data_IF_527094247978
#
_entry.id   IF_527094247978
#
_cell.length_a   1.000
_cell.length_b   1.000
_cell.length_c   1.000
_cell.angle_alpha   90.00
_cell.angle_beta   90.00
_cell.angle_gamma   90.00
#
_symmetry.space_group_name_H-M   'P 1'
#
loop_
_entity.id
_entity.type
_entity.pdbx_description
1 polymer ?
#
# COMPACT_ATOMS: atom_id res chain seq x y z
N UNK A 1 -1.24 24.41 12.28
CA UNK A 1 -0.33 23.60 11.24
C UNK A 1 1.26 23.18 12.10
N UNK A 2 0.85 21.57 11.78
CA UNK A 2 2.19 21.36 12.34
C UNK A 2 2.82 20.78 11.36
N UNK A 3 4.15 21.20 11.70
CA UNK A 3 5.14 20.87 10.66
C UNK A 3 5.36 19.10 10.94
N UNK A 4 5.35 18.30 10.07
CA UNK A 4 5.57 17.28 9.62
C UNK A 4 7.37 16.73 9.59
N UNK A 5 7.63 16.17 10.57
CA UNK A 5 8.69 15.87 10.86
C UNK A 5 9.19 14.75 10.34
N UNK A 6 10.26 15.21 9.29
CA UNK A 6 10.32 14.53 7.91
C UNK A 6 11.35 13.03 8.63
N UNK A 7 11.02 12.04 8.11
CA UNK A 7 12.23 10.60 8.53
C UNK A 7 13.05 10.85 9.19
N UNK A 8 12.93 9.95 10.13
CA UNK A 8 13.84 9.84 11.54
C UNK A 8 14.86 9.16 10.76
N UNK A 9 15.86 9.73 10.22
CA UNK A 9 17.11 8.79 10.16
C UNK A 9 17.87 8.75 11.58
N UNK A 10 17.91 7.68 12.30
CA UNK A 10 19.21 7.50 13.00
C UNK A 10 20.31 7.35 12.29
N UNK A 11 21.15 9.13 12.87
CA UNK A 11 22.55 8.47 12.98
C UNK A 11 23.33 7.95 13.42
N UNK A 12 23.40 6.95 12.56
CA UNK A 12 24.70 6.00 12.93
C UNK A 12 25.47 5.52 11.65
N UNK A 13 26.59 6.07 11.50
CA UNK A 13 27.82 5.32 10.58
C UNK A 13 28.29 6.34 9.64
N UNK A 14 28.67 7.69 9.48
CA UNK A 14 30.03 8.09 8.10
C UNK A 14 30.51 7.40 7.91
N UNK A 15 30.21 7.28 6.52
CA UNK A 15 31.00 6.31 5.46
C UNK A 15 29.89 6.31 4.80
N UNK A 16 29.18 7.74 3.44
CA UNK A 16 27.67 7.11 3.07
C UNK A 16 27.95 6.17 1.74
N UNK A 17 26.90 5.20 2.20
CA UNK A 17 26.51 4.28 1.95
C UNK A 17 26.15 4.80 0.33
N UNK A 18 27.01 4.36 -0.72
CA UNK A 18 26.71 4.52 -2.23
C UNK A 18 25.92 4.08 -2.71
N UNK A 19 25.33 2.88 -1.88
CA UNK A 19 24.64 2.18 -2.22
C UNK A 19 22.96 2.58 -2.91
N UNK A 20 22.26 2.13 -3.79
CA UNK A 20 20.41 2.67 -3.92
C UNK A 20 19.85 1.99 -2.71
N UNK A 21 19.08 3.26 -2.38
CA UNK A 21 18.30 2.90 -1.44
C UNK A 21 16.32 2.27 -2.08
N UNK A 22 16.76 1.02 -1.41
CA UNK A 22 15.10 0.31 -1.68
C UNK A 22 14.31 0.89 -0.44
N UNK A 23 12.92 1.42 -1.27
CA UNK A 23 11.73 1.56 -0.25
C UNK A 23 10.63 0.97 -0.69
N UNK A 24 9.48 0.23 0.35
CA UNK A 24 8.90 -0.58 0.29
C UNK A 24 7.57 0.07 1.03
N UNK A 25 6.61 -0.48 0.35
CA UNK A 25 5.04 0.40 0.41
C UNK A 25 4.36 -1.28 0.51
N UNK A 26 3.70 -1.67 0.94
CA UNK A 26 2.22 -2.30 1.04
C UNK A 26 1.06 -2.16 1.82
N UNK A 27 0.04 -2.55 0.60
CA UNK A 27 -0.65 -2.67 1.43
C UNK A 27 -1.10 -3.15 2.74
N UNK A 28 -2.33 -3.46 3.37
CA UNK A 28 -2.56 -4.08 4.82
C UNK A 28 -3.49 -5.11 4.77
N UNK A 29 -4.78 -4.90 4.29
CA UNK A 29 -5.58 -5.47 4.07
C UNK A 29 -5.69 -6.63 2.75
N UNK A 30 -5.67 -8.06 2.92
CA UNK A 30 -5.85 -8.72 2.08
C UNK A 30 -4.35 -9.13 1.56
N UNK A 31 -3.01 -8.08 2.29
CA UNK A 31 -2.06 -8.18 1.88
C UNK A 31 -1.08 -8.43 3.30
N UNK A 32 -1.15 -7.89 4.43
CA UNK A 32 -0.09 -8.30 5.04
C UNK A 32 -1.19 -9.29 6.20
N UNK A 33 -2.41 -8.54 6.11
CA UNK A 33 -3.36 -9.46 7.20
C UNK A 33 -4.34 -10.05 5.80
N UNK A 34 -4.72 -11.29 6.32
CA UNK A 34 -5.50 -12.30 5.45
C UNK A 34 -7.00 -11.38 5.16
N UNK A 35 -7.63 -11.25 6.23
CA UNK A 35 -8.84 -10.09 5.73
C UNK A 35 -8.66 -8.62 6.14
N UNK A 36 -10.00 -7.95 5.56
CA UNK A 36 -10.03 -6.57 6.16
C UNK A 36 -10.69 -6.66 7.23
N UNK A 37 -9.56 -5.73 7.50
CA UNK A 37 -10.05 -4.53 9.23
C UNK A 37 -11.37 -3.84 9.34
N UNK A 38 -11.43 -3.54 7.91
CA UNK A 38 -12.75 -2.64 7.92
C UNK A 38 -13.78 -3.69 7.87
N UNK A 39 -14.09 -4.17 7.02
CA UNK A 39 -14.94 -5.55 6.90
C UNK A 39 -15.12 -6.15 8.58
N UNK A 40 -14.55 -6.49 9.23
CA UNK A 40 -14.28 -7.35 10.02
C UNK A 40 -15.36 -6.75 11.37
N UNK A 41 -15.24 -5.48 10.63
CA UNK A 41 -15.47 -4.29 12.32
C UNK A 41 -16.85 -4.03 11.84
N UNK A 42 -17.54 -3.30 10.47
CA UNK A 42 -18.66 -2.92 10.01
C UNK A 42 -19.75 -4.41 10.01
N UNK A 43 -19.36 -5.79 10.25
CA UNK A 43 -20.24 -6.90 9.58
C UNK A 43 -20.65 -7.47 11.05
N UNK A 44 -19.79 -7.26 12.51
CA UNK A 44 -19.50 -7.75 13.90
C UNK A 44 -20.38 -6.15 14.14
N UNK A 45 -19.93 -4.61 14.24
CA UNK A 45 -20.63 -3.74 14.76
C UNK A 45 -21.41 -2.71 14.53
N UNK A 46 -20.99 -2.54 13.12
CA UNK A 46 -21.57 -1.87 11.82
C UNK A 46 -22.72 -1.92 11.39
N UNK A 47 -23.02 -1.70 10.24
CA UNK A 47 -24.03 -2.08 8.90
C UNK A 47 -24.26 -3.38 9.17
N UNK A 48 -23.49 -3.71 9.42
CA UNK A 48 -23.71 -5.62 8.99
C UNK A 48 -23.44 -6.40 7.41
N UNK A 49 -22.75 -7.53 7.32
CA UNK A 49 -21.96 -7.90 6.15
C UNK A 49 -23.41 -7.56 5.28
N UNK A 50 -24.71 -8.27 5.07
CA UNK A 50 -25.15 -7.95 3.89
C UNK A 50 -25.26 -6.14 3.61
N UNK A 51 -25.92 -5.10 4.51
CA UNK A 51 -25.59 -3.59 3.86
C UNK A 51 -24.15 -3.27 3.38
N UNK A 52 -23.01 -3.80 3.79
CA UNK A 52 -21.86 -3.79 3.38
C UNK A 52 -21.36 -4.48 2.10
N UNK A 53 -21.80 -5.59 1.81
CA UNK A 53 -21.91 -6.02 0.72
C UNK A 53 -22.91 -5.56 -0.80
N UNK A 54 -23.61 -4.81 -0.18
CA UNK A 54 -24.51 -3.86 -1.06
C UNK A 54 -23.69 -2.36 -1.85
N UNK A 55 -22.92 -1.76 -0.63
CA UNK A 55 -22.43 -0.58 -0.54
C UNK A 55 -20.92 -0.89 -1.18
N UNK A 56 -20.51 -2.24 -1.02
CA UNK A 56 -18.98 -2.64 -2.24
C UNK A 56 -20.05 -2.91 -3.58
N UNK A 57 -20.68 -3.44 -3.80
CA UNK A 57 -21.17 -3.30 -4.94
C UNK A 57 -21.23 -1.55 -5.53
N UNK A 58 -21.66 -1.18 -4.71
CA UNK A 58 -22.35 0.66 -5.70
C UNK A 58 -20.71 1.33 -5.64
N UNK A 59 -19.38 0.70 -5.22
CA UNK A 59 -18.19 1.43 -5.17
C UNK A 59 -17.96 0.45 -6.61
N UNK A 60 -18.19 -0.57 -7.00
CA UNK A 60 -17.49 -1.45 -7.87
C UNK A 60 -18.25 -0.89 -9.35
N UNK A 61 -19.97 -0.57 -8.90
CA UNK A 61 -20.55 0.13 -10.31
C UNK A 61 -20.50 1.75 -10.54
N UNK A 62 -19.62 1.95 -9.67
CA UNK A 62 -19.06 3.22 -9.47
C UNK A 62 -20.48 4.54 -9.64
N UNK A 63 -21.41 3.88 -8.95
CA UNK A 63 -22.73 4.70 -8.21
C UNK A 63 -22.55 5.52 -7.16
N UNK A 64 -21.30 5.08 -6.43
CA UNK A 64 -20.69 5.68 -5.27
C UNK A 64 -19.37 5.88 -5.54
N UNK A 65 -18.73 7.26 -5.12
CA UNK A 65 -17.39 7.39 -4.20
C UNK A 65 -16.92 5.96 -3.26
N UNK A 66 -16.12 5.93 -3.57
CA UNK A 66 -15.41 4.89 -1.91
C UNK A 66 -15.30 5.84 -0.81
N UNK A 67 -14.74 7.01 -0.99
CA UNK A 67 -15.16 7.71 0.27
C UNK A 67 -16.44 7.61 0.62
N UNK A 68 -17.59 8.06 0.15
CA UNK A 68 -18.60 8.25 0.46
C UNK A 68 -19.28 6.85 0.97
N UNK A 69 -18.76 6.23 0.48
CA UNK A 69 -19.83 4.22 0.37
C UNK A 69 -18.53 4.40 2.11
N UNK A 70 -17.07 4.65 1.95
CA UNK A 70 -16.42 4.46 3.67
C UNK A 70 -17.12 5.11 4.33
N UNK A 71 -17.50 6.38 4.38
CA UNK A 71 -17.57 7.53 5.55
C UNK A 71 -19.00 6.42 6.06
N UNK A 72 -20.36 5.94 5.42
CA UNK A 72 -21.65 5.49 5.84
C UNK A 72 -20.74 4.39 6.31
N UNK A 73 -20.25 3.59 6.36
CA UNK A 73 -19.51 2.29 6.63
C UNK A 73 -18.62 2.52 8.08
N UNK A 74 -17.90 3.90 8.23
CA UNK A 74 -17.43 3.64 9.65
C UNK A 74 -18.06 4.58 10.22
N UNK A 75 -19.08 5.46 9.96
CA UNK A 75 -20.67 5.91 10.58
C UNK A 75 -21.08 5.07 11.02
N UNK A 76 -21.72 4.19 10.82
CA UNK A 76 -22.29 2.81 11.10
C UNK A 76 -21.86 1.95 12.38
N UNK A 77 -20.76 2.39 12.80
CA UNK A 77 -19.71 1.75 13.95
C UNK A 77 -20.66 2.26 15.47
N UNK A 78 -20.92 1.77 16.33
CA UNK A 78 -21.57 2.07 17.72
C UNK A 78 -20.67 1.03 18.83
N UNK A 79 -19.77 1.47 18.75
CA UNK A 79 -18.78 0.07 19.50
C UNK A 79 -17.76 0.72 20.28
N UNK A 80 -17.28 1.20 21.38
CA UNK A 80 -16.12 1.94 21.84
C UNK A 80 -14.90 0.80 21.49
N UNK A 81 -13.88 1.95 20.83
CA UNK A 81 -12.42 1.50 19.99
C UNK A 81 -11.87 0.00 20.79
N UNK A 82 -11.55 -0.13 21.67
CA UNK A 82 -11.01 -1.16 22.36
C UNK A 82 -11.93 -2.58 22.29
N UNK A 83 -13.46 -2.54 22.57
CA UNK A 83 -14.53 -2.92 22.54
C UNK A 83 -14.63 -4.16 20.88
N UNK A 84 -14.78 -3.13 19.86
CA UNK A 84 -14.27 -3.66 18.67
C UNK A 84 -13.09 -4.18 18.19
N UNK A 85 -12.03 -3.67 19.19
CA UNK A 85 -11.09 -4.24 18.91
C UNK A 85 -10.73 -5.57 18.94
N UNK A 86 -11.68 -6.27 19.96
CA UNK A 86 -11.46 -7.51 20.54
C UNK A 86 -11.80 -8.73 19.24
N UNK A 87 -12.40 -8.36 18.47
CA UNK A 87 -13.37 -9.24 17.12
C UNK A 87 -12.20 -9.15 16.30
N UNK A 88 -11.32 -8.64 16.16
CA UNK A 88 -10.07 -8.44 15.10
C UNK A 88 -9.14 -8.86 15.57
N UNK A 89 -8.55 -9.09 16.87
CA UNK A 89 -7.43 -9.96 17.17
C UNK A 89 -8.33 -11.18 17.44
N UNK A 90 -9.50 -12.03 17.30
CA UNK A 90 -9.59 -13.23 16.67
C UNK A 90 -9.92 -13.74 15.97
N UNK A 91 -10.08 -12.94 14.43
CA UNK A 91 -10.49 -13.34 13.48
C UNK A 91 -8.95 -12.92 12.27
N UNK A 92 -8.37 -11.65 12.67
CA UNK A 92 -7.34 -11.35 11.60
C UNK A 92 -6.13 -12.66 11.92
N UNK A 93 -5.29 -12.86 10.56
CA UNK A 93 -4.62 -13.35 9.88
C UNK A 93 -3.84 -12.70 9.24
N UNK A 94 -2.10 -13.21 10.09
CA UNK A 94 -0.77 -12.11 9.80
C UNK A 94 -0.04 -12.88 8.74
N UNK A 95 -0.21 -13.04 7.33
CA UNK A 95 1.08 -13.54 6.96
C UNK A 95 2.31 -14.27 7.80
N UNK A 96 2.15 -15.31 7.56
CA UNK A 96 3.89 -16.23 8.20
C UNK A 96 4.80 -15.45 8.09
N UNK A 97 5.15 -15.43 6.93
CA UNK A 97 6.49 -14.91 6.80
C UNK A 97 6.97 -13.18 6.88
N UNK A 98 5.51 -12.26 7.78
CA UNK A 98 5.88 -11.36 7.37
C UNK A 98 6.67 -10.73 8.45
N UNK A 99 6.63 -11.04 9.10
CA UNK A 99 7.77 -10.88 10.69
C UNK A 99 9.14 -11.13 10.38
N UNK A 100 9.37 -11.89 9.44
CA UNK A 100 10.51 -12.15 9.12
C UNK A 100 11.30 -11.12 8.11
N UNK A 101 10.19 -10.81 7.64
CA UNK A 101 10.34 -10.13 6.36
C UNK A 101 10.83 -8.36 6.71
N UNK A 102 9.69 -8.63 7.60
CA UNK A 102 10.33 -7.26 8.24
C UNK A 102 11.39 -6.86 8.98
N UNK A 103 11.73 -7.76 9.51
CA UNK A 103 13.05 -7.89 10.27
C UNK A 103 14.01 -8.04 9.43
N UNK A 104 13.74 -8.54 8.27
CA UNK A 104 15.15 -8.25 6.86
C UNK A 104 14.95 -7.02 6.64
N UNK A 105 13.89 -6.10 6.40
CA UNK A 105 14.19 -4.67 5.85
C UNK A 105 14.77 -3.77 7.37
N UNK A 106 14.37 -4.05 7.96
CA UNK A 106 15.47 -3.35 9.46
C UNK A 106 16.62 -3.62 9.53
N UNK A 107 17.22 -4.92 9.42
CA UNK A 107 18.54 -5.57 9.28
C UNK A 107 19.29 -4.66 7.89
N UNK A 108 18.89 -4.53 7.16
CA UNK A 108 19.07 -4.22 5.81
C UNK A 108 18.75 -2.69 5.42
N UNK A 109 18.46 -2.08 6.54
CA UNK A 109 17.98 -0.48 6.48
C UNK A 109 17.17 -0.23 4.88
N UNK A 110 15.86 -0.60 5.12
CA UNK A 110 14.56 -0.32 4.05
C UNK A 110 13.98 -0.25 5.07
N UNK A 111 13.50 1.08 4.63
CA UNK A 111 11.97 1.76 4.95
C UNK A 111 10.94 0.92 4.52
N UNK A 112 10.24 0.37 5.54
CA UNK A 112 8.86 -0.03 4.89
C UNK A 112 7.70 0.56 5.78
N UNK A 113 6.82 0.97 4.69
CA UNK A 113 5.68 1.77 4.97
C UNK A 113 4.72 0.97 4.96
N UNK A 114 3.42 1.09 5.52
CA UNK A 114 2.15 0.34 5.27
C UNK A 114 1.25 1.69 4.81
N UNK A 115 0.40 1.30 3.23
CA UNK A 115 -0.51 2.21 2.08
C UNK A 115 -1.42 1.87 2.79
N UNK A 116 -2.39 2.51 3.40
CA UNK A 116 -3.82 1.91 3.72
C UNK A 116 -5.08 2.79 3.21
N UNK A 117 -6.06 2.02 2.53
CA UNK A 117 -7.55 2.92 2.98
C UNK A 117 -7.85 3.23 4.01
N UNK A 118 -7.57 2.38 4.83
CA UNK A 118 -8.28 2.47 6.25
C UNK A 118 -7.76 3.14 7.32
N UNK A 119 -7.98 2.85 8.20
CA UNK A 119 -7.81 3.91 9.72
C UNK A 119 -6.37 3.62 10.50
N UNK A 120 -5.74 4.86 10.48
CA UNK A 120 -4.30 4.69 10.75
C UNK A 120 -4.44 3.96 12.55
N UNK A 121 -5.50 4.59 13.48
CA UNK A 121 -5.67 4.17 14.41
C UNK A 121 -5.95 2.73 15.12
N UNK A 122 -6.53 1.96 13.75
CA UNK A 122 -6.80 0.36 13.96
C UNK A 122 -5.60 -0.20 13.29
N UNK A 123 -5.04 -0.36 12.28
CA UNK A 123 -3.68 -0.52 11.54
C UNK A 123 -2.45 -0.19 12.61
N UNK A 124 -2.52 0.67 13.48
CA UNK A 124 -1.16 0.75 14.00
C UNK A 124 -1.92 -0.31 15.72
N UNK A 125 -2.81 -0.32 16.18
CA UNK A 125 -3.35 -1.16 17.16
C UNK A 125 -3.25 -2.97 16.28
N UNK A 126 -3.57 -2.97 15.56
CA UNK A 126 -3.21 -4.72 15.30
C UNK A 126 -1.57 -5.04 14.95
N UNK A 127 -0.93 -3.39 14.17
CA UNK A 127 0.47 -4.04 13.87
C UNK A 127 0.90 -4.06 15.88
N UNK A 128 0.33 -3.35 16.99
CA UNK A 128 1.27 -3.33 17.51
C UNK A 128 0.89 -4.45 18.40
N UNK A 129 -0.37 -5.16 18.42
CA UNK A 129 -0.67 -6.59 18.61
C UNK A 129 -0.19 -7.35 18.30
N UNK A 130 0.25 -7.82 16.83
CA UNK A 130 0.53 -9.32 16.53
C UNK A 130 2.11 -9.06 16.34
N UNK A 131 2.76 -7.80 16.11
CA UNK A 131 4.37 -7.74 16.71
C UNK A 131 4.89 -7.05 17.12
N UNK A 132 4.11 -6.89 18.53
CA UNK A 132 4.45 -6.19 19.41
C UNK A 132 4.95 -4.53 19.39
N UNK A 133 4.82 -3.46 20.29
CA UNK A 133 5.25 -2.23 19.87
C UNK A 133 6.66 -1.32 19.19
N UNK A 134 7.24 -2.33 20.15
CA UNK A 134 8.78 -2.16 19.81
C UNK A 134 9.06 -2.41 18.06
N UNK A 135 8.46 -3.48 17.41
CA UNK A 135 8.65 -3.54 16.64
C UNK A 135 7.83 -2.93 15.31
N UNK A 136 6.38 -2.59 15.44
CA UNK A 136 5.86 -2.03 15.03
C UNK A 136 5.91 -0.74 14.69
N UNK A 137 6.79 0.02 15.91
CA UNK A 137 7.04 1.52 15.81
C UNK A 137 8.14 1.62 14.86
N UNK A 138 8.69 0.36 14.12
CA UNK A 138 9.67 0.85 12.59
C UNK A 138 9.15 0.68 11.49
N UNK A 139 7.70 0.64 11.82
CA UNK A 139 6.61 0.76 10.29
C UNK A 139 5.87 1.64 10.51
N UNK A 140 6.27 2.56 9.11
CA UNK A 140 5.05 4.06 8.79
C UNK A 140 3.75 3.45 8.00
N UNK A 141 2.77 4.59 8.95
CA UNK A 141 1.61 3.90 8.40
C UNK A 141 1.35 5.35 8.07
N UNK A 142 0.81 5.10 6.27
CA UNK A 142 0.24 5.99 5.60
C UNK A 142 -1.47 6.17 5.04
N UNK A 143 -2.51 6.48 6.09
CA UNK A 143 -3.22 6.33 6.03
C UNK A 143 -4.33 7.23 6.26
N UNK A 144 -5.55 7.21 5.92
CA UNK A 144 -6.84 7.87 6.76
C UNK A 144 -6.34 7.84 8.26
N UNK A 145 -6.70 9.10 9.19
CA UNK A 145 -6.84 9.45 10.24
C UNK A 145 -8.34 9.10 10.93
N UNK A 146 -8.45 8.99 12.00
CA UNK A 146 -9.95 8.54 12.95
C UNK A 146 -10.07 9.80 13.43
N UNK A 147 -11.50 10.50 14.03
CA UNK A 147 -11.81 10.91 15.43
C UNK A 147 -12.80 9.66 16.21
N UNK A 148 -12.46 9.49 17.12
CA UNK A 148 -13.26 8.11 17.56
C UNK A 148 -13.76 8.62 19.14
N UNK A 149 -15.14 8.75 19.50
CA UNK A 149 -15.67 8.93 20.82
C UNK A 149 -15.50 7.35 21.81
N UNK A 150 -14.88 8.23 22.87
CA UNK A 150 -14.39 7.73 23.38
C UNK A 150 -15.25 6.43 24.13
N UNK A 151 -16.89 6.77 23.94
CA UNK A 151 -17.75 6.07 24.27
C UNK A 151 -18.37 5.10 23.03
N UNK A 152 -17.87 5.08 21.92
CA UNK A 152 -17.97 4.69 20.83
C UNK A 152 -19.46 5.00 20.02
N UNK A 153 -19.96 5.96 20.51
CA UNK A 153 -20.52 6.80 19.53
C UNK A 153 -20.79 7.35 18.58
N UNK A 154 -19.49 7.46 18.09
CA UNK A 154 -19.15 7.87 16.93
C UNK A 154 -17.72 7.55 16.46
N UNK A 155 -17.65 7.13 15.00
CA UNK A 155 -16.41 6.61 14.51
C UNK A 155 -16.38 7.50 13.04
N UNK A 156 -15.23 8.91 13.09
CA UNK A 156 -15.42 9.49 12.17
C UNK A 156 -14.37 9.79 11.07
N UNK A 157 -13.86 9.27 10.02
CA UNK A 157 -12.62 9.72 9.22
C UNK A 157 -12.19 10.44 9.00
N UNK A 158 -10.77 10.61 9.17
CA UNK A 158 -10.12 11.99 8.62
C UNK A 158 -9.58 11.85 7.56
N UNK A 159 -9.98 12.15 6.07
CA UNK A 159 -9.37 11.96 5.11
C UNK A 159 -7.95 12.30 4.98
N UNK A 160 -7.22 11.41 4.07
CA UNK A 160 -5.78 12.27 4.25
C UNK A 160 -5.93 13.23 2.72
N UNK A 161 -6.77 12.57 1.68
CA UNK A 161 -6.72 13.80 0.65
C UNK A 161 -7.96 14.20 0.53
N UNK A 162 -8.44 15.36 -0.10
CA UNK A 162 -9.74 15.63 -1.05
C UNK A 162 -10.10 14.92 -2.00
N UNK A 163 -10.21 13.71 -2.32
CA UNK A 163 -9.96 12.70 -3.10
C UNK A 163 -11.58 12.36 -2.83
N UNK A 164 -12.53 11.22 -4.27
CA UNK A 164 -13.39 10.27 -3.89
C UNK A 164 -12.37 8.89 -3.59
N UNK A 165 -11.37 9.20 -3.70
CA UNK A 165 -10.54 7.77 -2.78
C UNK A 165 -10.39 8.35 -1.32
N UNK A 166 -10.50 9.35 -0.79
CA UNK A 166 -10.58 9.69 0.85
C UNK A 166 -8.74 9.63 0.84
N UNK A 167 -8.10 8.29 0.50
CA UNK A 167 -6.97 8.20 0.19
C UNK A 167 -6.46 7.65 -1.06
N UNK A 168 -5.59 8.63 -2.00
CA UNK A 168 -5.14 8.38 -2.61
C UNK A 168 -3.55 7.76 -2.68
N UNK A 169 -3.67 6.29 -2.53
CA UNK A 169 -2.28 5.70 -2.81
C UNK A 169 -1.03 6.37 -3.45
N UNK A 170 -1.43 6.90 -4.93
CA UNK A 170 -0.43 6.82 -6.08
C UNK A 170 0.52 8.29 -5.23
N UNK A 171 -0.48 9.31 -5.20
CA UNK A 171 -0.05 10.80 -4.51
C UNK A 171 1.08 10.61 -2.92
N UNK A 172 0.48 9.36 -2.11
CA UNK A 172 1.79 9.19 -1.32
C UNK A 172 2.95 8.15 -1.82
N UNK A 173 2.95 7.56 -2.62
CA UNK A 173 4.05 6.84 -2.83
C UNK A 173 4.84 7.49 -4.06
N UNK A 174 4.15 9.01 -4.64
CA UNK A 174 4.77 10.08 -5.29
C UNK A 174 5.90 11.26 -4.34
N UNK A 175 5.05 11.49 -3.26
CA UNK A 175 5.20 12.08 -2.28
C UNK A 175 7.00 11.13 -1.79
N UNK A 176 6.58 9.96 -1.50
CA UNK A 176 7.57 9.48 -0.52
C UNK A 176 8.58 9.65 -1.55
N UNK A 177 8.71 8.86 -2.91
CA UNK A 177 9.93 9.33 -4.01
C UNK A 177 10.60 10.32 -4.11
N UNK A 178 10.07 11.72 -4.19
CA UNK A 178 10.43 13.33 -4.41
C UNK A 178 11.25 13.56 -3.04
N UNK A 179 10.90 12.84 -1.90
CA UNK A 179 11.89 13.08 -1.16
C UNK A 179 12.87 12.29 -0.54
N UNK A 180 12.64 10.84 -1.39
CA UNK A 180 13.84 9.95 -1.34
C UNK A 180 14.90 10.48 -2.18
N UNK A 181 13.99 11.01 -3.36
CA UNK A 181 15.32 11.59 -4.68
C UNK A 181 16.09 12.84 -3.95
N UNK A 182 15.09 13.93 -3.40
CA UNK A 182 15.90 14.85 -2.83
C UNK A 182 17.10 14.40 -1.88
N UNK A 183 16.96 13.31 -0.60
CA UNK A 183 17.71 13.20 -0.01
C UNK A 183 19.00 11.84 -0.53
N UNK A 184 18.99 11.48 -1.85
CA UNK A 184 19.89 11.02 -2.68
C UNK A 184 21.05 11.84 -2.82
N UNK A 185 22.15 12.33 -1.80
CA UNK A 185 23.51 12.92 -2.09
C UNK A 185 24.06 12.20 -3.38
N UNK A 186 23.87 10.68 -3.67
CA UNK A 186 25.04 10.17 -4.40
C UNK A 186 24.63 10.01 -5.76
N UNK A 187 23.55 10.86 -6.31
CA UNK A 187 22.91 10.79 -7.81
C UNK A 187 22.03 9.39 -8.24
N UNK A 188 21.97 8.24 -6.70
CA UNK A 188 21.39 7.09 -7.45
C UNK A 188 19.53 7.41 -7.20
N UNK A 189 18.73 6.80 -7.93
CA UNK A 189 17.42 6.90 -7.74
C UNK A 189 16.69 5.68 -6.87
N UNK A 190 16.22 5.99 -5.91
CA UNK A 190 15.41 5.01 -4.81
C UNK A 190 14.67 4.04 -5.86
N UNK A 191 14.57 2.82 -5.49
CA UNK A 191 13.79 1.72 -5.91
C UNK A 191 12.62 1.94 -4.99
N UNK A 192 11.50 1.73 -5.58
CA UNK A 192 10.19 2.21 -5.28
C UNK A 192 9.70 0.34 -5.41
N UNK A 193 9.64 -0.31 -4.27
CA UNK A 193 8.50 -1.34 -4.29
C UNK A 193 7.16 -1.11 -3.71
N UNK A 194 6.12 -2.05 -4.59
CA UNK A 194 4.65 -1.87 -4.16
C UNK A 194 4.32 -3.47 -4.10
N UNK A 195 3.35 -3.98 -2.91
CA UNK A 195 3.25 -4.75 -2.86
C UNK A 195 1.73 -4.67 -2.30
N UNK A 196 0.60 -5.25 -2.92
CA UNK A 196 -0.82 -5.74 -3.00
C UNK A 196 -1.47 -6.80 -3.28
N UNK A 197 -2.79 -6.41 -3.46
CA UNK A 197 -3.69 -7.42 -3.44
C UNK A 197 -5.10 -6.83 -4.45
N UNK A 198 -5.15 -5.79 -4.27
CA UNK A 198 -6.62 -4.97 -4.83
C UNK A 198 -6.41 -4.09 -5.69
N UNK A 199 -7.47 -4.07 -6.08
CA UNK A 199 -7.89 -3.18 -7.70
C UNK A 199 -7.31 -1.52 -6.85
N UNK A 200 -7.72 -1.21 -5.75
CA UNK A 200 -7.47 -0.07 -4.82
C UNK A 200 -5.74 0.26 -4.84
N UNK A 201 -4.81 -1.00 -5.24
CA UNK A 201 -3.96 -0.55 -5.78
C UNK A 201 -3.32 0.21 -6.49
N UNK A 202 -3.63 -0.61 -7.64
CA UNK A 202 -3.41 -0.07 -9.25
C UNK A 202 -2.61 1.44 -9.12
N UNK A 203 -3.70 2.46 -8.55
CA UNK A 203 -2.71 3.62 -9.05
C UNK A 203 -1.67 3.99 -8.08
N UNK A 204 -1.25 3.44 -7.28
CA UNK A 204 -0.23 2.99 -6.20
C UNK A 204 1.25 2.39 -7.02
N UNK A 205 0.72 0.87 -7.47
CA UNK A 205 1.23 0.22 -8.21
C UNK A 205 2.09 0.57 -9.49
N UNK A 206 1.39 1.70 -10.24
CA UNK A 206 1.58 2.30 -11.41
C UNK A 206 2.81 3.63 -11.35
N UNK A 207 3.09 3.61 -10.21
CA UNK A 207 3.79 4.54 -9.00
C UNK A 207 5.62 3.57 -8.86
N UNK A 208 5.06 2.45 -8.64
CA UNK A 208 6.28 1.74 -8.13
C UNK A 208 7.18 1.19 -9.52
N UNK A 209 8.80 1.46 -9.12
CA UNK A 209 9.62 0.46 -10.01
C UNK A 209 9.36 -1.17 -9.88
N UNK A 210 8.79 -1.69 -8.85
CA UNK A 210 8.97 -3.39 -8.83
C UNK A 210 7.32 -3.43 -8.06
N UNK A 211 6.35 -4.44 -8.82
CA UNK A 211 5.28 -4.68 -7.89
C UNK A 211 5.04 -6.33 -7.95
N UNK A 212 4.55 -6.19 -6.69
CA UNK A 212 4.36 -7.47 -5.87
C UNK A 212 2.89 -7.74 -6.43
N UNK A 213 2.08 -8.57 -6.83
CA UNK A 213 0.63 -9.21 -7.11
C UNK A 213 0.63 -10.29 -5.71
N UNK A 214 -0.06 -10.75 -4.96
CA UNK A 214 -0.46 -11.77 -4.27
C UNK A 214 -1.26 -12.47 -5.18
N UNK A 215 -0.68 -13.58 -5.47
CA UNK A 215 -1.10 -14.71 -6.01
C UNK A 215 -3.21 -15.12 -5.92
N UNK A 216 -3.23 -15.32 -6.90
CA UNK A 216 -4.84 -15.50 -7.12
C UNK A 216 -5.93 -14.59 -6.77
N UNK A 217 -5.39 -13.29 -6.71
CA UNK A 217 -6.27 -12.21 -6.30
C UNK A 217 -6.35 -10.77 -7.06
N UNK A 218 -7.31 -9.88 -7.43
CA UNK A 218 -7.88 -9.06 -8.41
C UNK A 218 -6.62 -8.40 -8.77
N UNK A 219 -5.31 -7.53 -7.98
CA UNK A 219 -4.70 -7.25 -8.42
C UNK A 219 -3.70 -8.18 -9.83
N UNK A 220 -3.74 -9.10 -9.18
CA UNK A 220 -2.75 -10.39 -10.36
C UNK A 220 -4.17 -10.10 -11.33
N UNK A 221 -5.14 -10.96 -11.24
CA UNK A 221 -5.98 -10.97 -12.60
C UNK A 221 -5.44 -9.73 -13.00
N UNK A 222 -5.78 -8.81 -12.51
CA UNK A 222 -5.82 -7.02 -13.61
C UNK A 222 -4.20 -6.91 -14.28
N UNK A 223 -3.76 -7.27 -13.26
CA UNK A 223 -2.06 -7.43 -14.17
C UNK A 223 -2.02 -7.92 -15.44
N UNK A 224 -2.55 -9.46 -15.59
CA UNK A 224 -2.65 -10.68 -16.52
C UNK A 224 -3.30 -9.87 -17.54
N UNK A 225 -4.70 -9.24 -17.20
CA UNK A 225 -5.77 -8.61 -18.07
C UNK A 225 -5.11 -7.36 -18.75
N UNK A 226 -4.30 -6.73 -18.56
CA UNK A 226 -3.50 -5.64 -18.93
C UNK A 226 -2.34 -5.60 -19.49
N UNK A 227 -1.81 -7.21 -19.51
CA UNK A 227 -0.54 -6.93 -19.56
C UNK A 227 0.62 -6.03 -19.00
N UNK A 228 0.33 -6.15 -17.56
CA UNK A 228 1.12 -5.10 -16.34
C UNK A 228 2.22 -5.63 -15.99
N UNK A 229 3.56 -6.15 -15.98
CA UNK A 229 4.42 -6.54 -15.43
C UNK A 229 4.66 -6.56 -13.84
N UNK A 230 4.45 -7.80 -13.37
CA UNK A 230 4.44 -7.84 -11.77
C UNK A 230 5.42 -8.87 -11.44
N UNK A 231 5.58 -9.25 -10.15
CA UNK A 231 5.90 -10.14 -9.91
C UNK A 231 5.28 -11.24 -8.37
N UNK A 232 4.54 -11.97 -8.70
CA UNK A 232 3.42 -12.81 -7.83
C UNK A 232 4.16 -13.46 -6.81
N UNK A 233 3.19 -13.26 -5.70
CA UNK A 233 3.72 -14.00 -4.48
C UNK A 233 2.47 -14.23 -3.82
N UNK A 234 3.25 -15.73 -3.07
CA UNK A 234 2.03 -16.56 -1.93
C UNK A 234 2.13 -15.97 -0.79
N UNK A 235 3.87 -15.85 -0.06
CA UNK A 235 4.08 -15.19 1.23
C UNK A 235 5.09 -14.27 1.27
N UNK A 236 5.38 -13.09 2.54
CA UNK A 236 6.54 -12.33 2.65
C UNK A 236 7.91 -13.12 2.28
N UNK A 237 7.81 -14.39 2.70
CA UNK A 237 9.39 -14.71 1.88
C UNK A 237 9.51 -14.94 0.39
N UNK A 238 8.87 -14.86 -0.62
CA UNK A 238 8.90 -14.52 -1.76
C UNK A 238 9.38 -13.71 -2.50
N UNK A 239 8.64 -12.47 -1.66
CA UNK A 239 8.70 -10.75 -1.67
C UNK A 239 10.86 -10.51 -1.24
N UNK A 240 11.08 -11.32 0.05
CA UNK A 240 12.64 -11.06 0.86
C UNK A 240 13.18 -11.92 -0.62
N UNK A 241 12.86 -12.63 -1.06
CA UNK A 241 13.96 -13.43 -1.51
C UNK A 241 14.09 -12.86 -3.23
N UNK A 242 13.04 -12.44 -3.64
CA UNK A 242 13.04 -11.49 -4.89
C UNK A 242 14.10 -10.03 -4.80
N UNK A 243 13.76 -9.44 -3.61
CA UNK A 243 14.21 -8.25 -3.19
C UNK A 243 15.97 -8.69 -3.11
N UNK A 244 16.51 -9.29 -2.19
CA UNK A 244 17.43 -9.95 -2.29
C UNK A 244 18.41 -10.40 -3.42
N UNK A 245 17.81 -11.26 -4.70
CA UNK A 245 17.99 -11.29 -5.96
C UNK A 245 18.20 -9.47 -6.81
N UNK A 246 17.07 -8.93 -6.46
CA UNK A 246 17.61 -7.59 -7.08
C UNK A 246 18.83 -7.14 -6.36
N UNK A 247 18.88 -7.04 -5.52
CA UNK A 247 19.96 -6.04 -4.66
C UNK A 247 21.33 -6.32 -4.86
N UNK A 248 21.58 -7.62 -5.09
CA UNK A 248 22.60 -9.50 -5.48
C UNK A 248 22.68 -8.55 -6.74
N UNK A 249 21.54 -8.44 -7.94
CA UNK A 249 21.84 -8.61 -9.32
C UNK A 249 22.69 -6.82 -9.41
N UNK A 250 22.10 -5.76 -8.63
CA UNK A 250 22.29 -4.12 -9.09
C UNK A 250 24.07 -3.82 -8.18
N UNK A 251 24.51 -4.69 -6.94
CA UNK A 251 25.39 -5.08 -6.81
C UNK A 251 26.79 -5.28 -7.48
N UNK A 252 26.39 -6.44 -8.71
CA UNK A 252 26.89 -7.12 -9.68
C UNK A 252 27.44 -6.50 -10.41
N UNK A 253 25.84 -5.54 -11.03
CA UNK A 253 25.94 -4.75 -12.66
C UNK A 253 26.37 -3.26 -12.18
N UNK A 254 26.23 -2.74 -11.16
CA UNK A 254 26.30 -0.98 -10.78
C UNK A 254 27.13 -0.73 -9.74
N UNK A 255 27.62 -1.61 -8.62
CA UNK A 255 28.13 -1.75 -7.65
C UNK A 255 27.05 -1.14 -7.33
N UNK A 256 25.57 -1.55 -7.00
CA UNK A 256 25.34 -1.14 -5.90
C UNK A 256 24.63 0.41 -6.50
N UNK A 257 24.39 1.02 -7.45
CA UNK A 257 24.90 2.32 -7.74
C UNK A 257 23.13 2.22 -8.53
N UNK A 258 22.76 1.50 -9.03
CA UNK A 258 21.16 1.26 -10.07
C UNK A 258 21.68 2.36 -11.74
N UNK A 259 20.78 2.15 -12.08
CA UNK A 259 20.37 3.36 -13.34
C UNK A 259 20.56 4.47 -12.99
N UNK A 260 21.72 5.39 -14.01
CA UNK A 260 21.70 7.19 -13.76
C UNK A 260 20.36 7.82 -13.79
N UNK A 261 19.99 9.04 -13.20
CA UNK A 261 18.90 9.38 -12.95
C UNK A 261 18.24 9.79 -14.47
N UNK A 262 19.21 10.01 -15.35
CA UNK A 262 18.55 10.07 -17.15
C UNK A 262 17.92 9.33 -17.67
N UNK A 263 18.05 8.18 -17.08
CA UNK A 263 17.34 7.11 -17.51
C UNK A 263 16.08 7.08 -16.99
N UNK A 264 15.06 6.64 -17.92
CA UNK A 264 13.55 6.63 -17.28
C UNK A 264 13.74 5.37 -16.90
N UNK A 265 13.83 4.90 -15.23
CA UNK A 265 14.29 3.48 -14.49
C UNK A 265 13.20 2.98 -14.70
N UNK A 266 11.81 3.64 -14.58
CA UNK A 266 10.26 2.82 -15.06
C UNK A 266 10.16 1.68 -15.96
N UNK A 267 10.99 2.13 -17.37
CA UNK A 267 11.01 1.31 -18.71
C UNK A 267 12.29 0.27 -18.54
N UNK A 268 13.38 0.83 -17.84
CA UNK A 268 14.49 -0.63 -17.69
C UNK A 268 14.47 -1.05 -16.66
N UNK A 269 13.80 -0.84 -15.44
CA UNK A 269 13.62 -2.07 -14.22
C UNK A 269 13.31 -2.78 -14.62
N UNK A 270 11.38 -2.41 -15.15
CA UNK A 270 10.84 -3.85 -15.59
C UNK A 270 11.52 -4.98 -16.59
N UNK A 271 12.55 -4.24 -17.34
CA UNK A 271 12.98 -5.31 -18.29
C UNK A 271 14.25 -6.46 -17.56
N UNK A 272 14.96 -5.46 -16.44
CA UNK A 272 15.76 -6.36 -15.40
C UNK A 272 15.12 -7.13 -14.49
N UNK A 273 14.20 -6.95 -13.47
CA UNK A 273 14.04 -7.74 -12.81
C UNK A 273 13.15 -8.64 -13.45
N UNK A 274 12.88 -9.26 -14.69
CA UNK A 274 11.84 -10.27 -15.13
C UNK A 274 12.71 -11.33 -16.20
N UNK A 275 14.22 -11.68 -15.75
CA UNK A 275 14.51 -12.71 -16.41
C UNK A 275 14.17 -13.78 -16.35
N UNK A 276 13.26 -14.83 -15.40
CA UNK A 276 12.58 -15.88 -15.21
C UNK A 276 11.23 -16.28 -15.25
N UNK A 277 10.50 -15.23 -15.34
CA UNK A 277 9.10 -15.19 -15.92
C UNK A 277 8.30 -13.82 -16.19
N UNK A 278 8.56 -13.77 -17.56
CA UNK A 278 8.32 -12.52 -18.25
C UNK A 278 7.10 -12.92 -18.95
N UNK A 279 6.44 -12.02 -19.15
CA UNK A 279 5.26 -11.21 -19.56
C UNK A 279 5.92 -9.99 -20.15
N UNK A 280 5.55 -9.69 -21.65
CA UNK A 280 6.04 -8.83 -22.40
C UNK A 280 5.48 -7.72 -21.71
N UNK A 281 6.41 -6.53 -21.54
CA UNK A 281 5.94 -4.43 -21.65
C UNK A 281 5.11 -4.32 -22.33
N UNK A 282 4.33 -3.87 -22.05
CA UNK A 282 3.00 -3.54 -22.77
C UNK A 282 2.78 -1.81 -22.25
N UNK A 283 3.32 -0.71 -23.40
CA UNK A 283 3.04 0.18 -23.18
C UNK A 283 1.33 0.39 -22.62
N UNK A 284 1.01 0.93 -21.77
CA UNK A 284 -0.42 0.62 -21.36
C UNK A 284 -1.44 1.59 -22.08
N UNK A 285 -2.19 1.40 -22.62
CA UNK A 285 -3.03 2.87 -22.89
C UNK A 285 -3.02 3.82 -21.99
N UNK A 286 -2.97 5.20 -22.42
CA UNK A 286 -3.16 5.99 -21.37
C UNK A 286 -4.81 5.67 -21.06
N UNK A 287 -4.92 5.54 -19.97
CA UNK A 287 -6.95 5.25 -19.47
C UNK A 287 -6.94 6.53 -19.36
N UNK A 288 -7.50 7.19 -20.31
CA UNK A 288 -8.46 8.21 -20.39
C UNK A 288 -9.10 9.05 -18.85
N UNK A 289 -9.00 9.95 -18.13
CA UNK A 289 -9.43 10.44 -17.27
C UNK A 289 -11.05 10.24 -17.15
N UNK A 290 -11.50 9.40 -17.52
CA UNK A 290 -13.29 9.06 -18.41
C UNK A 290 -13.63 7.97 -17.55
N UNK A 291 -13.36 7.76 -16.42
CA UNK A 291 -14.25 6.62 -15.71
C UNK A 291 -15.14 7.62 -14.75
N UNK A 292 -15.12 8.75 -14.84
CA UNK A 292 -15.55 10.05 -13.83
C UNK A 292 -16.22 10.91 -14.66
N UNK A 293 -16.85 10.94 -15.50
CA UNK A 293 -17.60 11.57 -16.49
C UNK A 293 -18.67 10.68 -17.71
N UNK A 294 -19.09 9.88 -17.61
CA UNK A 294 -20.12 9.00 -18.35
C UNK A 294 -21.58 8.85 -17.59
N UNK A 295 -22.22 9.17 -17.17
CA UNK A 295 -23.64 9.73 -17.07
C UNK A 295 -23.68 11.17 -16.74
N UNK A 296 -24.23 11.30 -18.05
CA UNK A 296 -24.83 12.75 -17.83
C UNK A 296 -25.54 13.25 -18.87
N UNK A 297 -26.19 12.31 -19.85
CA UNK A 297 -27.04 12.82 -20.96
C UNK A 297 -27.64 11.53 -21.84
N UNK A 298 -28.88 11.58 -21.44
CA UNK A 298 -30.09 11.31 -22.31
C UNK A 298 -31.35 10.81 -21.61
N UNK A 299 -32.07 11.58 -21.13
CA UNK A 299 -33.46 11.81 -21.09
C UNK A 299 -34.19 12.74 -21.22
N UNK A 300 -34.40 13.12 -22.65
CA UNK A 300 -35.42 14.19 -22.96
C UNK A 300 -35.49 13.36 -24.54
N UNK A 301 -36.50 12.59 -24.98
CA UNK A 301 -37.50 12.70 -25.99
C UNK A 301 -38.75 11.80 -25.78
#
# INVERSE_FOLDING_TARGET
>A
MSAINPLSANPANGAGDKKRKVICFSDFDGTIFMQDTGHVLFDSHGCGAERREELDEQIKTGERSFRDVSEEMWGSLRVPFDDGFKVMEKTLEIDPDFQKFHQYCINNSIPFNVISAGLKPILRKVLDTFLGEEESAHIKIVANDAQIAEDGSEWKPIWRHDTELGHDKALSVQEARKQAELLCDNGTIPLIVFIGDGVSDLPAAREADVLFARRGLRLEEYCQENNIAYTPFDTFADIQREIEGIRREDEEKTAGKGLPARFNPRANLWRRVSSQNRVPLYNPPVIPATIASASVATAQA
#
